data_IF_776444499644
#
_entry.id   IF_776444499644
#
_cell.length_a   1.000
_cell.length_b   1.000
_cell.length_c   1.000
_cell.angle_alpha   90.00
_cell.angle_beta   90.00
_cell.angle_gamma   90.00
#
_symmetry.space_group_name_H-M   'P 1'
#
loop_
_entity.id
_entity.type
_entity.pdbx_description
1 polymer ?
#
# COMPACT_ATOMS: atom_id res chain seq x y z
N UNK A 1 10.37 -18.79 -21.57
CA UNK A 1 10.96 -17.31 -20.29
C UNK A 1 9.95 -17.80 -19.39
N UNK A 2 10.63 -17.85 -18.34
CA UNK A 2 9.99 -18.05 -17.01
C UNK A 2 9.00 -16.97 -16.20
N UNK A 3 7.58 -16.85 -16.04
CA UNK A 3 6.84 -16.31 -15.30
C UNK A 3 6.99 -15.69 -13.57
N UNK A 4 8.40 -14.77 -14.25
CA UNK A 4 8.66 -14.17 -12.62
C UNK A 4 7.55 -13.11 -12.45
N UNK A 5 6.59 -13.00 -13.33
CA UNK A 5 5.77 -11.64 -12.54
C UNK A 5 4.81 -12.23 -11.62
N UNK A 6 4.18 -13.81 -11.24
CA UNK A 6 3.12 -13.92 -10.48
C UNK A 6 3.59 -13.88 -8.86
N UNK A 7 4.72 -14.34 -8.62
CA UNK A 7 5.01 -14.44 -7.65
C UNK A 7 5.83 -12.71 -6.99
N UNK A 8 6.20 -11.93 -7.66
CA UNK A 8 6.48 -10.35 -7.57
C UNK A 8 5.35 -9.47 -7.05
N UNK A 9 3.88 -10.27 -8.14
CA UNK A 9 2.37 -9.48 -7.68
C UNK A 9 2.18 -9.73 -6.67
N UNK A 10 2.32 -11.16 -6.01
CA UNK A 10 1.88 -11.48 -5.21
C UNK A 10 2.55 -10.72 -3.67
N UNK A 11 3.73 -10.96 -3.99
CA UNK A 11 4.10 -10.08 -2.87
C UNK A 11 3.98 -8.63 -3.32
N UNK A 12 3.72 -7.80 -3.95
CA UNK A 12 3.33 -6.16 -4.07
C UNK A 12 1.87 -6.37 -2.99
N UNK A 13 1.20 -7.39 -3.53
CA UNK A 13 -0.29 -7.24 -3.21
C UNK A 13 -0.16 -7.42 -1.68
N UNK A 14 0.62 -8.46 -1.34
CA UNK A 14 0.96 -8.47 0.29
C UNK A 14 1.61 -7.42 1.20
N UNK A 15 2.24 -7.02 0.39
CA UNK A 15 2.67 -5.24 0.86
C UNK A 15 1.55 -4.43 0.99
N UNK A 16 1.09 -4.36 0.07
CA UNK A 16 -0.11 -3.08 -0.51
C UNK A 16 -1.25 -3.51 1.21
N UNK A 17 -1.08 -4.97 1.35
CA UNK A 17 -2.86 -5.33 2.38
C UNK A 17 -1.97 -4.55 3.69
N UNK A 18 -0.36 -4.85 3.89
CA UNK A 18 -0.25 -4.20 5.25
C UNK A 18 0.09 -2.85 5.45
N UNK A 19 0.10 -2.01 3.80
CA UNK A 19 0.30 -0.83 3.82
C UNK A 19 -1.44 -0.13 4.54
N UNK A 20 -2.17 -1.00 3.88
CA UNK A 20 -3.30 -0.60 4.89
C UNK A 20 -4.07 -0.37 6.19
N UNK A 21 -3.10 -1.11 6.50
CA UNK A 21 -3.35 -2.03 8.22
C UNK A 21 -2.88 -0.51 8.86
N UNK A 22 -1.49 -0.28 8.08
CA UNK A 22 -0.56 0.19 8.95
C UNK A 22 -1.72 2.19 9.10
N UNK A 23 -1.80 2.26 7.64
CA UNK A 23 -2.46 3.45 7.35
C UNK A 23 -3.82 3.81 8.37
N UNK A 24 -4.00 2.58 8.87
CA UNK A 24 -5.39 2.67 9.39
C UNK A 24 -5.10 3.13 11.15
N UNK A 25 -3.75 2.65 11.25
CA UNK A 25 -3.29 3.24 12.72
C UNK A 25 -2.53 4.70 12.60
N UNK A 26 -2.55 6.11 11.79
CA UNK A 26 -2.30 7.10 12.01
C UNK A 26 -1.07 6.95 11.39
N UNK A 27 -0.36 6.23 10.74
CA UNK A 27 1.09 5.94 10.58
C UNK A 27 1.39 6.65 9.47
N UNK A 28 1.89 8.04 9.22
CA UNK A 28 2.74 8.78 7.67
C UNK A 28 2.75 7.86 6.64
N UNK A 29 2.47 8.21 5.56
CA UNK A 29 2.31 7.74 4.54
C UNK A 29 3.66 7.04 4.00
N UNK A 30 4.72 8.21 4.29
CA UNK A 30 6.10 8.01 3.98
C UNK A 30 6.13 7.24 5.06
N UNK A 31 6.39 6.73 6.17
CA UNK A 31 6.63 5.86 6.74
C UNK A 31 6.22 4.45 6.60
N UNK A 32 4.84 4.36 6.11
CA UNK A 32 4.15 3.39 5.92
C UNK A 32 4.95 2.44 4.35
N UNK A 33 5.29 3.27 3.61
CA UNK A 33 6.23 3.61 2.62
C UNK A 33 7.36 2.13 2.73
N UNK A 34 8.18 2.80 3.74
CA UNK A 34 9.53 2.18 4.57
C UNK A 34 9.35 0.96 4.78
N UNK A 35 8.10 1.14 6.28
CA UNK A 35 7.90 -0.25 6.34
C UNK A 35 7.41 -1.34 5.82
N UNK A 36 6.67 -1.20 4.67
CA UNK A 36 6.55 -2.07 3.56
C UNK A 36 7.32 -2.61 2.60
N UNK A 37 8.47 -1.96 2.79
CA UNK A 37 9.46 -1.97 2.04
C UNK A 37 9.91 -1.44 0.68
N UNK A 38 9.11 -0.53 0.26
CA UNK A 38 8.98 0.20 -0.84
C UNK A 38 10.24 1.51 -1.26
N UNK A 39 10.99 1.60 -1.75
CA UNK A 39 12.35 1.85 -1.97
C UNK A 39 11.65 3.67 -2.36
N UNK A 40 10.59 3.86 -2.83
CA UNK A 40 9.97 5.00 -3.39
C UNK A 40 8.62 4.95 -3.13
N UNK A 41 8.40 6.46 -2.81
CA UNK A 41 7.32 6.90 -2.75
C UNK A 41 6.15 7.30 -3.53
N UNK A 42 6.77 7.90 -4.68
CA UNK A 42 6.00 7.66 -5.92
C UNK A 42 5.36 6.40 -6.73
N UNK A 43 6.05 4.99 -6.55
CA UNK A 43 6.02 4.20 -6.94
C UNK A 43 5.08 3.49 -5.98
N UNK A 44 5.29 3.44 -4.40
CA UNK A 44 4.11 3.13 -3.62
C UNK A 44 2.68 3.56 -3.58
N UNK A 45 3.15 4.95 -4.20
CA UNK A 45 1.25 5.84 -4.02
C UNK A 45 0.39 5.11 -5.02
N UNK A 46 1.36 5.44 -6.32
CA UNK A 46 0.94 4.58 -7.96
C UNK A 46 0.32 3.19 -7.28
N UNK A 47 1.35 2.57 -6.95
CA UNK A 47 0.59 0.79 -7.24
C UNK A 47 0.13 0.10 -5.70
N UNK A 48 0.00 1.29 -4.69
CA UNK A 48 -1.14 1.45 -3.69
C UNK A 48 -2.68 1.87 -4.04
N UNK A 49 -2.44 3.09 -4.82
CA UNK A 49 -4.10 3.67 -5.68
C UNK A 49 -4.41 2.70 -6.95
N UNK A 50 -3.48 1.92 -7.06
CA UNK A 50 -3.84 0.90 -8.45
C UNK A 50 -4.57 -0.62 -7.64
N UNK A 51 -4.21 -0.98 -6.32
CA UNK A 51 -4.92 -1.96 -5.97
C UNK A 51 -5.61 -1.44 -5.04
N UNK A 52 -5.94 -0.73 -4.44
CA UNK A 52 -6.83 0.09 -3.18
C UNK A 52 -8.42 0.81 -3.99
N UNK A 53 -8.15 1.34 -5.40
CA UNK A 53 -9.11 1.93 -5.98
C UNK A 53 -8.62 3.66 -5.36
N UNK A 54 -8.09 4.26 -4.11
CA UNK A 54 -7.99 5.27 -3.82
C UNK A 54 -6.44 5.43 -2.83
N UNK A 55 -6.23 6.76 -3.14
CA UNK A 55 -5.01 7.02 -2.64
C UNK A 55 -4.27 7.01 -1.17
N UNK A 56 -3.07 6.50 -0.60
CA UNK A 56 -2.59 6.13 0.54
C UNK A 56 -3.25 7.04 1.57
N UNK A 57 -3.02 8.72 1.15
CA UNK A 57 -3.27 9.76 1.99
C UNK A 57 -5.39 9.64 1.75
N UNK A 58 -6.05 9.43 1.29
CA UNK A 58 -7.18 9.37 1.44
C UNK A 58 -7.53 8.03 2.09
N UNK A 59 -6.91 6.93 1.58
CA UNK A 59 -6.96 5.58 2.92
C UNK A 59 -7.39 6.22 4.18
N UNK A 60 -5.91 6.32 4.56
CA UNK A 60 -5.66 7.13 6.17
C UNK A 60 -6.67 7.91 6.60
N UNK A 61 -7.32 9.30 5.59
CA UNK A 61 -7.97 10.11 5.97
C UNK A 61 -9.75 9.15 5.82
N UNK A 62 -9.59 8.29 5.36
CA UNK A 62 -11.32 7.75 5.11
C UNK A 62 -11.60 6.70 6.49
N UNK A 63 -10.82 7.07 7.47
CA UNK A 63 -11.19 6.21 8.85
C UNK A 63 -12.79 5.77 8.83
N UNK A 64 -13.11 4.72 8.78
CA UNK A 64 -14.25 4.13 8.54
C UNK A 64 -14.90 4.84 9.74
N UNK A 65 -16.24 5.39 9.15
CA UNK A 65 -17.26 5.48 10.25
C UNK A 65 -18.37 4.29 10.39
N UNK A 66 -17.73 2.99 9.92
CA UNK A 66 -17.97 1.99 10.63
C UNK A 66 -18.34 1.59 11.76
N UNK A 67 -19.26 1.84 12.81
CA UNK A 67 -19.82 1.81 13.53
C UNK A 67 -20.61 0.45 13.93
#
# INVERSE_FOLDING_TARGET
>A
KATGFTINEYIVHRRILCAAELLNKDIPVAQVCEMVGFNNLSHFIRTFTNIMHISPKQYAMKKQNFS
#
